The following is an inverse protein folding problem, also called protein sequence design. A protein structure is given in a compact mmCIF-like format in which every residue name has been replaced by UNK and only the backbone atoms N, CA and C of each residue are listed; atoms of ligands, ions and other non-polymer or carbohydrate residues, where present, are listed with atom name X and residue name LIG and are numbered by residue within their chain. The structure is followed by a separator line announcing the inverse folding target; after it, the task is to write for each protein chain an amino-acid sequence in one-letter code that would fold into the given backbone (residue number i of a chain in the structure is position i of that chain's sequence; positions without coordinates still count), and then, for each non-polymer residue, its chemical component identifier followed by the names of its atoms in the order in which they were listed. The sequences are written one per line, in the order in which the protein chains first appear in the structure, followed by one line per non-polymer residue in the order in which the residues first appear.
data_IF_423673788464
#
_entry.id   IF_423673788464
#
_cell.length_a   1.000
_cell.length_b   1.000
_cell.length_c   1.000
_cell.angle_alpha   90.00
_cell.angle_beta   90.00
_cell.angle_gamma   90.00
#
_symmetry.space_group_name_H-M   'P 1'
#
loop_
_entity.id
_entity.type
_entity.pdbx_description
1 polymer ?
#
# COMPACT_ATOMS: atom_id res chain seq x y z
N UNK A 1 -69.91 18.57 19.38
CA UNK A 1 -69.61 17.57 18.90
C UNK A 1 -68.91 16.83 17.90
N UNK A 2 -68.72 17.48 17.24
CA UNK A 2 -68.14 17.74 15.55
C UNK A 2 -65.91 18.02 16.42
N UNK A 3 -66.38 19.14 17.09
CA UNK A 3 -64.71 19.35 17.50
C UNK A 3 -63.67 18.11 18.69
N UNK A 4 -64.90 17.31 19.28
CA UNK A 4 -64.71 16.10 19.91
C UNK A 4 -63.96 15.23 19.15
N UNK A 5 -64.85 14.84 18.29
CA UNK A 5 -64.24 13.34 16.77
C UNK A 5 -63.16 14.22 16.76
N UNK A 6 -63.26 15.35 15.81
CA UNK A 6 -61.55 15.92 15.42
C UNK A 6 -60.30 15.93 15.92
N UNK A 7 -60.78 16.35 17.23
CA UNK A 7 -59.23 15.63 18.49
C UNK A 7 -58.95 14.77 18.34
N UNK A 8 -59.99 13.94 18.74
CA UNK A 8 -60.27 12.42 18.55
C UNK A 8 -59.22 11.97 17.64
N UNK A 9 -59.66 11.79 16.03
CA UNK A 9 -58.93 11.97 15.11
C UNK A 9 -57.81 11.84 14.51
N UNK A 10 -57.33 13.25 15.21
CA UNK A 10 -56.14 14.00 15.23
C UNK A 10 -54.72 13.68 16.59
N UNK A 11 -55.75 13.03 17.72
CA UNK A 11 -54.72 12.08 18.70
C UNK A 11 -54.76 10.80 18.10
N UNK A 12 -55.39 9.80 17.59
CA UNK A 12 -55.53 8.89 16.87
C UNK A 12 -53.87 9.20 15.70
N UNK A 13 -54.10 9.55 14.67
CA UNK A 13 -52.99 10.16 13.65
C UNK A 13 -51.81 10.34 14.20
N UNK A 14 -51.66 11.27 15.26
CA UNK A 14 -50.56 11.31 15.86
C UNK A 14 -49.83 10.19 16.66
N UNK A 15 -50.96 9.45 17.08
CA UNK A 15 -50.52 8.28 18.22
C UNK A 15 -49.38 7.28 16.94
N UNK A 16 -50.56 7.04 15.90
CA UNK A 16 -49.94 6.29 14.97
C UNK A 16 -48.65 6.73 14.27
N UNK A 17 -48.23 8.00 13.71
CA UNK A 17 -46.90 8.37 13.44
C UNK A 17 -45.98 8.41 14.89
N UNK A 18 -46.17 8.39 15.79
CA UNK A 18 -45.40 8.15 16.98
C UNK A 18 -44.63 6.72 17.24
N UNK A 19 -45.98 5.71 16.69
CA UNK A 19 -44.88 4.22 16.84
C UNK A 19 -44.63 3.74 15.38
N UNK A 20 -44.93 4.80 14.46
CA UNK A 20 -43.89 4.44 13.44
C UNK A 20 -42.39 5.11 13.51
N UNK A 21 -42.57 6.06 14.32
CA UNK A 21 -41.25 6.98 14.48
C UNK A 21 -40.47 5.95 15.67
N UNK A 22 -41.16 5.39 16.63
CA UNK A 22 -40.51 4.56 17.48
C UNK A 22 -40.48 3.47 16.91
N UNK A 23 -40.97 2.32 16.25
CA UNK A 23 -39.83 1.14 15.48
C UNK A 23 -39.13 1.59 14.63
N UNK A 24 -39.19 2.39 13.63
CA UNK A 24 -37.47 3.19 12.85
C UNK A 24 -36.64 3.57 13.98
N UNK A 25 -36.95 3.85 14.84
CA UNK A 25 -35.69 4.08 16.18
C UNK A 25 -35.50 2.83 16.78
N UNK A 26 -36.44 1.51 16.74
CA UNK A 26 -36.09 0.51 17.51
C UNK A 26 -35.36 -0.32 16.50
N UNK A 27 -35.33 -0.55 14.75
CA UNK A 27 -35.02 -0.81 14.24
C UNK A 27 -33.46 -0.93 14.09
N UNK A 28 -33.37 0.70 13.95
CA UNK A 28 -31.91 1.64 13.46
C UNK A 28 -31.05 1.44 14.69
N UNK A 29 -31.87 0.90 16.29
CA UNK A 29 -30.80 0.86 17.35
C UNK A 29 -30.46 -0.52 17.12
N UNK A 30 -31.28 -1.57 16.45
CA UNK A 30 -30.98 -2.98 16.38
C UNK A 30 -29.98 -3.30 15.19
N UNK A 31 -30.04 -2.31 14.00
CA UNK A 31 -28.96 -2.41 13.44
C UNK A 31 -27.42 -2.15 13.64
N UNK A 32 -27.50 -1.01 14.68
CA UNK A 32 -26.36 -0.40 14.99
C UNK A 32 -25.35 -1.32 16.19
N UNK A 33 -26.21 -2.12 16.59
CA UNK A 33 -26.27 -2.91 17.89
C UNK A 33 -25.60 -4.47 17.13
N UNK A 34 -25.86 -4.66 16.33
CA UNK A 34 -25.23 -5.62 15.12
C UNK A 34 -23.35 -5.71 15.63
N UNK A 35 -23.07 -6.83 15.43
CA UNK A 35 -21.64 -6.84 15.40
C UNK A 35 -21.01 -6.31 14.62
N UNK A 36 -21.20 -6.30 13.48
CA UNK A 36 -20.23 -5.78 12.12
C UNK A 36 -20.56 -4.23 12.19
N UNK A 37 -21.56 -3.85 12.47
CA UNK A 37 -21.08 -2.43 12.87
C UNK A 37 -20.53 -1.54 13.87
N UNK A 38 -20.47 -2.60 15.12
CA UNK A 38 -19.28 -2.20 16.21
C UNK A 38 -18.13 -2.55 15.69
N UNK A 39 -18.11 -3.52 14.91
CA UNK A 39 -16.75 -3.97 14.49
C UNK A 39 -15.85 -3.11 13.46
N UNK A 40 -16.64 -2.42 12.24
CA UNK A 40 -16.55 -1.50 11.84
C UNK A 40 -15.25 -0.54 11.18
N UNK A 41 -15.47 0.18 12.47
CA UNK A 41 -14.25 1.07 12.78
C UNK A 41 -12.79 0.31 12.80
N UNK A 42 -12.79 -1.01 13.79
CA UNK A 42 -11.74 -1.48 14.47
C UNK A 42 -10.97 -1.81 12.51
N UNK A 43 -11.84 -2.55 12.09
CA UNK A 43 -11.78 -3.45 10.88
C UNK A 43 -11.13 -2.60 9.40
N UNK A 44 -12.07 -1.30 9.57
CA UNK A 44 -11.61 -0.43 8.53
C UNK A 44 -10.28 0.04 9.40
N UNK A 45 -9.80 0.31 10.26
CA UNK A 45 -8.67 1.12 10.83
C UNK A 45 -7.65 -0.15 10.56
N UNK A 46 -7.78 -1.25 10.60
CA UNK A 46 -6.68 -2.57 10.61
C UNK A 46 -6.35 -2.24 8.98
N UNK A 47 -7.52 -2.49 8.50
CA UNK A 47 -7.42 -2.58 6.79
C UNK A 47 -6.49 -1.34 6.23
N UNK A 48 -6.98 -0.18 6.90
CA UNK A 48 -5.77 0.86 6.64
C UNK A 48 -4.19 1.24 6.67
N UNK A 49 -4.62 0.26 8.06
CA UNK A 49 -2.66 0.34 8.07
C UNK A 49 -1.88 -0.45 7.82
N UNK A 50 -2.38 -1.54 6.88
CA UNK A 50 -1.77 -2.60 6.46
C UNK A 50 -1.56 -2.11 5.20
N UNK A 51 -2.61 -1.48 4.55
CA UNK A 51 -2.63 -1.11 3.02
C UNK A 51 -1.39 0.54 3.09
N UNK A 52 -1.48 0.71 4.03
CA UNK A 52 -0.48 1.54 4.19
C UNK A 52 1.07 1.31 3.71
N UNK A 53 0.89 0.34 5.02
CA UNK A 53 2.53 -0.25 5.45
C UNK A 53 2.93 -1.19 4.25
N UNK A 54 1.85 -1.77 3.32
CA UNK A 54 1.96 -2.51 1.93
C UNK A 54 2.48 -1.73 0.88
N UNK A 55 1.66 -0.82 1.15
CA UNK A 55 2.24 0.38 0.25
C UNK A 55 3.94 0.75 0.16
N UNK A 56 4.33 1.12 1.76
CA UNK A 56 5.46 1.76 2.18
C UNK A 56 6.63 0.53 1.56
N UNK A 57 5.98 -0.82 1.82
CA UNK A 57 7.26 -2.03 1.66
C UNK A 57 7.23 -1.79 0.39
N UNK A 58 6.64 -1.74 -0.61
CA UNK A 58 6.76 -1.64 -2.11
C UNK A 58 7.54 -0.87 -2.66
N UNK A 59 7.22 0.28 -1.75
CA UNK A 59 8.40 1.44 -2.66
C UNK A 59 9.81 1.11 -2.00
N UNK A 60 10.07 0.56 -0.86
CA UNK A 60 11.61 0.36 -0.08
C UNK A 60 12.15 -1.03 -1.07
N UNK A 61 11.18 -1.78 -1.48
CA UNK A 61 11.39 -3.17 -1.98
C UNK A 61 12.38 -2.54 -3.33
N UNK A 62 11.44 -1.16 -4.16
CA UNK A 62 11.87 -0.51 -5.45
C UNK A 62 12.93 -0.25 -5.40
N UNK A 63 13.61 0.55 -4.31
CA UNK A 63 14.88 1.23 -3.99
C UNK A 63 15.85 -0.12 -3.58
N UNK A 64 15.63 -0.75 -2.79
CA UNK A 64 16.60 -2.07 -2.19
C UNK A 64 16.68 -2.82 -3.99
N UNK A 65 15.54 -2.95 -5.17
CA UNK A 65 16.50 -3.37 -6.48
C UNK A 65 17.36 -2.40 -6.77
N UNK A 66 16.60 -1.13 -7.27
CA UNK A 66 17.58 -0.30 -7.68
C UNK A 66 19.13 0.01 -6.67
N UNK A 67 19.38 -0.29 -6.10
CA UNK A 67 20.57 0.09 -5.15
C UNK A 67 21.35 -1.10 -5.49
N UNK A 68 20.87 -2.71 -5.44
CA UNK A 68 21.16 -4.36 -6.18
C UNK A 68 21.86 -3.61 -7.26
N UNK A 69 20.89 -3.57 -8.23
CA UNK A 69 21.40 -3.45 -9.71
C UNK A 69 22.65 -2.55 -9.50
N UNK A 70 22.51 -1.21 -9.35
CA UNK A 70 23.57 -0.16 -9.17
C UNK A 70 25.02 -1.20 -8.24
N UNK A 71 24.77 -1.79 -7.27
CA UNK A 71 25.69 -2.70 -6.72
C UNK A 71 26.31 -3.30 -7.64
N UNK A 72 25.82 -4.09 -8.32
CA UNK A 72 26.35 -5.15 -9.08
C UNK A 72 27.09 -4.75 -10.30
N UNK A 73 26.67 -3.79 -10.92
CA UNK A 73 26.92 -2.76 -11.50
C UNK A 73 28.27 -2.35 -11.51
N UNK A 74 28.30 -1.46 -10.19
CA UNK A 74 29.64 -1.10 -10.19
C UNK A 74 30.74 -2.86 -9.61
N UNK A 75 30.18 -3.31 -8.87
CA UNK A 75 31.24 -4.37 -8.72
C UNK A 75 31.84 -5.74 -10.17
N UNK A 76 30.89 -5.78 -11.20
CA UNK A 76 31.38 -6.02 -12.22
C UNK A 76 32.01 -5.10 -12.80
N UNK A 77 32.20 -3.68 -12.86
CA UNK A 77 33.04 -2.40 -13.74
C UNK A 77 34.16 -2.51 -13.15
N UNK A 78 33.95 -2.75 -11.27
CA UNK A 78 35.54 -2.62 -10.87
C UNK A 78 36.15 -3.66 -10.62
N UNK A 79 35.78 -5.57 -10.86
CA UNK A 79 36.75 -6.19 -11.50
C UNK A 79 36.95 -6.12 -12.73
N UNK A 80 36.10 -5.87 -13.68
CA UNK A 80 36.78 -5.52 -15.09
C UNK A 80 38.13 -4.77 -15.71
N UNK A 81 38.06 -3.62 -14.81
CA UNK A 81 39.35 -2.49 -14.29
C UNK A 81 40.81 -3.19 -13.73
N UNK A 82 39.96 -4.28 -12.87
CA UNK A 82 41.03 -4.80 -11.95
C UNK A 82 41.94 -6.02 -13.15
N UNK A 83 40.62 -6.71 -13.96
CA UNK A 83 41.64 -7.67 -14.66
C UNK A 83 42.30 -7.15 -16.15
N UNK A 84 41.55 -5.82 -16.65
CA UNK A 84 42.53 -4.87 -17.38
C UNK A 84 43.85 -4.58 -16.78
N UNK A 85 43.81 -4.34 -16.16
CA UNK A 85 45.27 -4.06 -15.63
C UNK A 85 46.05 -5.17 -15.33
N UNK A 86 45.72 -6.21 -14.87
CA UNK A 86 46.76 -7.66 -14.80
C UNK A 86 47.06 -7.92 -15.63
N UNK A 87 46.19 -7.80 -17.20
CA UNK A 87 46.03 -8.16 -18.79
C UNK A 87 47.35 -7.56 -19.70
N UNK A 88 46.96 -5.86 -19.05
CA UNK A 88 48.03 -5.21 -19.72
C UNK A 88 49.39 -5.30 -18.60
N UNK A 89 49.79 -5.33 -17.59
CA UNK A 89 50.99 -5.93 -17.14
C UNK A 89 51.51 -7.28 -17.66
N UNK A 90 50.54 -8.20 -17.47
CA UNK A 90 51.01 -9.14 -18.56
C UNK A 90 51.48 -9.22 -19.88
N UNK A 91 51.00 -8.31 -20.52
CA UNK A 91 51.00 -8.19 -22.08
C UNK A 91 52.14 -7.71 -22.31
N UNK A 92 52.65 -6.62 -21.71
CA UNK A 92 53.94 -5.71 -21.60
C UNK A 92 55.16 -6.86 -20.88
N UNK A 93 55.06 -8.06 -20.30
CA UNK A 93 56.24 -9.20 -20.24
C UNK A 93 56.67 -9.76 -21.52
N UNK A 94 55.30 -10.04 -22.02
CA UNK A 94 55.00 -11.67 -22.79
C UNK A 94 55.37 -10.89 -24.28
N UNK A 95 54.99 -9.54 -24.64
CA UNK A 95 54.85 -9.03 -26.18
C UNK A 95 56.16 -7.92 -26.10
N UNK A 96 57.13 -8.69 -27.13
CA UNK A 96 58.30 -7.63 -27.31
C UNK A 96 58.41 -6.93 -28.51
N UNK A 97 57.16 -7.04 -29.47
CA UNK A 97 56.80 -5.88 -30.68
C UNK A 97 56.19 -5.07 -30.06
N UNK A 98 56.71 -3.76 -31.19
CA UNK A 98 56.41 -2.16 -31.58
C UNK A 98 54.56 -2.00 -32.00
N UNK A 99 53.93 -3.10 -32.53
CA UNK A 99 52.72 -2.86 -33.41
C UNK A 99 51.60 -3.21 -32.44
N UNK A 100 51.94 -3.62 -31.35
CA UNK A 100 50.55 -3.85 -30.47
C UNK A 100 50.70 -3.23 -28.80
N UNK A 101 50.22 -1.84 -28.11
CA UNK A 101 51.01 -1.46 -27.51
C UNK A 101 49.74 -2.29 -25.71
N UNK A 102 48.69 -2.33 -26.02
CA UNK A 102 47.89 -3.09 -25.02
C UNK A 102 46.42 -3.84 -25.32
N UNK A 103 45.97 -4.61 -24.62
CA UNK A 103 44.63 -5.56 -24.98
C UNK A 103 43.80 -5.14 -23.59
N UNK A 104 42.59 -4.99 -24.06
CA UNK A 104 41.97 -4.93 -22.75
C UNK A 104 40.50 -5.84 -23.34
N UNK A 105 39.09 -6.17 -22.37
CA UNK A 105 38.26 -6.36 -22.57
C UNK A 105 36.89 -5.42 -21.90
N UNK A 106 36.07 -5.07 -23.17
CA UNK A 106 35.00 -4.17 -22.34
C UNK A 106 33.44 -5.23 -22.17
#
# INVERSE_FOLDING_TARGET
MKERDESGLEKARLRGQLEEVEKKISDAMTALASKEMKQAESLYHEVVVSKIVTQEMISDLEKYMQCLDSSIIQFHSDKMIAINRILDDLWRKVYGGTDIQSISIK
#
